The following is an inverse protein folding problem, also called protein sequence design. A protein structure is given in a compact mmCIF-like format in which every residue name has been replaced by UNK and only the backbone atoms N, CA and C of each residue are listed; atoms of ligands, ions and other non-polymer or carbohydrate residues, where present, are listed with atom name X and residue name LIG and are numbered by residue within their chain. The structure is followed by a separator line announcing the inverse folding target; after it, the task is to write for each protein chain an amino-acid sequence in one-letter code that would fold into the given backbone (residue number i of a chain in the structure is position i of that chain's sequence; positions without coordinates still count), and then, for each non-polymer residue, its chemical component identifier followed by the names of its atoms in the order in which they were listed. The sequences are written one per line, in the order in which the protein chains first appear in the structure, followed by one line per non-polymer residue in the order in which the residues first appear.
data_IF_713319582459
#
_entry.id   IF_713319582459
#
_cell.length_a   1.000
_cell.length_b   1.000
_cell.length_c   1.000
_cell.angle_alpha   90.00
_cell.angle_beta   90.00
_cell.angle_gamma   90.00
#
_symmetry.space_group_name_H-M   'P 1'
#
loop_
_entity.id
_entity.type
_entity.pdbx_description
1 polymer ?
#
# COMPACT_ATOMS: atom_id res chain seq x y z
N UNK A 1 -7.10 27.47 -9.66
CA UNK A 1 -7.10 27.33 -9.23
C UNK A 1 -6.78 26.21 -8.46
N UNK A 2 -7.20 25.83 -8.50
CA UNK A 2 -6.85 25.17 -7.62
C UNK A 2 -6.35 25.05 -7.65
N UNK A 3 -6.15 25.01 -7.76
CA UNK A 3 -5.33 24.23 -7.50
C UNK A 3 -5.42 22.68 -7.53
N UNK A 4 -5.77 21.97 -8.38
CA UNK A 4 -5.74 20.28 -8.18
C UNK A 4 -4.91 19.83 -7.86
N UNK A 5 -3.73 19.68 -7.29
CA UNK A 5 -2.64 19.03 -6.52
C UNK A 5 -2.85 19.11 -5.20
N UNK A 6 -3.60 20.43 -4.61
CA UNK A 6 -3.74 19.97 -3.46
C UNK A 6 -4.85 19.75 -3.36
N UNK A 7 -5.49 19.65 -3.86
CA UNK A 7 -6.75 18.51 -3.76
C UNK A 7 -6.64 16.94 -3.19
N UNK A 8 -5.99 16.97 -3.79
CA UNK A 8 -5.73 15.39 -3.71
C UNK A 8 -5.08 14.52 -2.38
N UNK A 9 -6.17 14.03 -1.63
CA UNK A 9 -6.10 13.51 -0.64
C UNK A 9 -5.99 12.28 -0.66
N UNK A 10 -6.38 11.72 0.78
CA UNK A 10 -6.59 10.18 0.92
C UNK A 10 -8.15 10.05 0.46
N UNK A 11 -8.63 10.77 0.91
CA UNK A 11 -10.29 10.72 0.28
C UNK A 11 -10.74 10.45 -1.29
N UNK A 12 -9.57 11.16 -1.98
CA UNK A 12 -10.09 11.22 -3.52
C UNK A 12 -9.02 9.90 -3.91
N UNK A 13 -8.22 9.22 -3.67
CA UNK A 13 -7.59 8.34 -4.27
C UNK A 13 -7.29 7.06 -3.49
N UNK A 14 -7.47 7.03 -1.76
CA UNK A 14 -8.03 5.63 -1.32
C UNK A 14 -9.48 5.67 -0.62
N UNK A 15 -9.98 4.15 -1.07
CA UNK A 15 -11.15 3.94 -0.09
C UNK A 15 -11.17 3.82 1.46
N UNK A 16 -10.10 4.21 1.53
CA UNK A 16 -9.59 3.80 3.58
C UNK A 16 -9.04 5.46 3.96
N UNK A 17 -8.92 5.41 5.00
CA UNK A 17 -8.18 6.57 5.68
C UNK A 17 -6.86 5.85 6.37
N UNK A 18 -6.09 5.71 5.78
CA UNK A 18 -4.45 5.23 6.44
C UNK A 18 -4.01 5.80 7.60
N UNK A 19 -4.15 7.20 8.03
CA UNK A 19 -4.07 7.85 9.32
C UNK A 19 -5.16 7.76 10.46
N UNK A 20 -5.43 6.93 10.88
CA UNK A 20 -5.95 6.88 11.91
C UNK A 20 -5.83 6.11 13.21
N UNK A 21 -6.07 5.88 14.71
CA UNK A 21 -6.02 5.60 15.61
C UNK A 21 -6.95 4.33 15.77
N UNK A 22 -7.98 4.18 15.09
CA UNK A 22 -8.45 3.14 15.03
C UNK A 22 -8.06 1.95 14.31
N UNK A 23 -7.81 0.71 15.34
CA UNK A 23 -7.48 -0.43 15.04
C UNK A 23 -8.17 -1.12 13.93
N UNK A 24 -8.33 -1.23 12.69
CA UNK A 24 -9.07 -1.99 11.83
C UNK A 24 -8.48 -3.13 10.86
N UNK A 25 -9.65 -3.78 10.30
CA UNK A 25 -8.86 -4.73 9.05
C UNK A 25 -9.83 -4.34 7.94
N UNK A 26 -9.49 -4.80 7.06
CA UNK A 26 -10.67 -4.81 5.67
C UNK A 26 -10.19 -5.20 3.94
N UNK A 27 -11.09 -5.16 3.45
CA UNK A 27 -10.04 -6.05 2.34
C UNK A 27 -10.61 -4.87 1.11
N UNK A 28 -9.35 -4.49 0.44
CA UNK A 28 -9.48 -3.53 -0.44
C UNK A 28 -9.40 -4.09 -1.84
N UNK A 29 -9.64 -3.35 -3.28
CA UNK A 29 -9.43 -3.82 -4.48
C UNK A 29 -8.46 -2.96 -4.98
N UNK A 30 -7.02 -3.42 -4.79
CA UNK A 30 -5.87 -2.05 -5.05
C UNK A 30 -5.47 -2.22 -6.05
N UNK A 31 -5.50 -0.52 -7.08
CA UNK A 31 -4.62 -0.24 -8.35
C UNK A 31 -3.77 0.00 -8.32
N UNK A 32 -3.02 0.31 -9.06
CA UNK A 32 -1.77 1.05 -9.37
C UNK A 32 -1.07 2.17 -9.03
N UNK A 33 -2.70 3.01 -9.34
CA UNK A 33 -2.73 4.49 -8.73
C UNK A 33 -2.43 4.16 -7.11
N UNK A 34 -3.45 3.65 -6.63
CA UNK A 34 -3.25 3.77 -5.25
C UNK A 34 -1.95 3.22 -4.41
N UNK A 35 -0.87 1.91 -5.10
CA UNK A 35 -0.19 2.13 -4.69
C UNK A 35 1.01 3.10 -4.91
N UNK A 36 0.89 3.33 -5.91
CA UNK A 36 1.84 4.61 -5.58
C UNK A 36 1.64 6.15 -4.99
N UNK A 37 0.30 5.89 -4.76
CA UNK A 37 -0.16 7.41 -3.70
C UNK A 37 0.62 6.53 -2.04
N UNK A 38 0.25 5.64 -2.10
CA UNK A 38 0.84 5.06 -0.61
C UNK A 38 2.06 4.78 -0.29
N UNK A 39 2.96 4.41 -1.52
CA UNK A 39 4.57 4.39 -1.53
C UNK A 39 4.86 6.01 -1.54
N UNK A 40 4.65 6.94 -2.21
CA UNK A 40 4.75 8.23 -2.12
C UNK A 40 4.76 9.53 -1.17
N UNK A 41 3.56 8.94 -0.93
CA UNK A 41 2.84 9.66 0.91
C UNK A 41 2.72 8.92 2.33
N UNK A 42 2.71 7.44 2.23
CA UNK A 42 2.86 6.80 3.65
C UNK A 42 3.74 6.11 3.81
N UNK A 43 5.13 6.09 3.34
CA UNK A 43 5.74 5.23 3.33
C UNK A 43 7.11 5.98 3.92
N UNK A 44 7.15 6.61 5.03
CA UNK A 44 8.22 7.34 5.55
C UNK A 44 9.28 7.02 5.90
N UNK A 45 9.55 6.18 6.58
CA UNK A 45 10.62 5.59 7.72
C UNK A 45 10.87 4.32 6.87
N UNK A 46 10.44 3.75 6.02
CA UNK A 46 10.53 2.22 5.81
C UNK A 46 12.12 2.14 5.12
N UNK A 47 12.91 0.84 4.94
CA UNK A 47 14.09 0.86 3.90
C UNK A 47 13.76 0.66 2.70
N UNK A 48 14.70 0.85 2.07
CA UNK A 48 14.60 0.46 0.73
C UNK A 48 14.05 -0.74 0.18
N UNK A 49 12.88 -0.94 -0.60
CA UNK A 49 12.89 -2.24 -0.83
C UNK A 49 14.21 -3.22 -1.61
N UNK A 50 14.11 -4.35 -1.83
CA UNK A 50 15.00 -5.86 -2.18
C UNK A 50 14.35 -5.46 -3.40
N UNK A 51 14.95 -5.49 -5.07
CA UNK A 51 14.23 -5.99 -6.31
C UNK A 51 14.67 -7.14 -6.29
N UNK A 52 14.96 -7.74 -5.57
CA UNK A 52 15.25 -9.59 -5.85
C UNK A 52 13.69 -9.79 -5.35
N UNK A 53 13.36 -9.09 -4.35
CA UNK A 53 11.99 -9.84 -3.56
C UNK A 53 10.53 -8.69 -4.49
N UNK A 54 10.93 -8.01 -4.85
CA UNK A 54 10.00 -6.88 -5.61
C UNK A 54 9.68 -8.22 -6.86
N UNK A 55 10.85 -8.67 -7.56
CA UNK A 55 10.81 -9.46 -8.78
C UNK A 55 10.27 -10.91 -8.71
N UNK A 56 10.68 -11.33 -7.74
CA UNK A 56 9.88 -13.05 -7.54
C UNK A 56 8.35 -12.17 -6.80
N UNK A 57 7.99 -11.56 -6.54
CA UNK A 57 6.45 -11.42 -6.53
C UNK A 57 5.48 -10.69 -7.86
N UNK A 58 6.55 -9.99 -8.51
CA UNK A 58 6.19 -9.51 -9.74
C UNK A 58 6.12 -10.53 -10.74
N UNK A 59 7.00 -11.64 -10.77
CA UNK A 59 6.85 -12.60 -11.64
C UNK A 59 5.56 -13.54 -11.35
N UNK A 60 5.35 -13.86 -9.91
CA UNK A 60 4.25 -14.46 -9.24
C UNK A 60 3.31 -13.71 -9.76
N UNK A 61 2.82 -12.77 -9.96
CA UNK A 61 1.36 -11.87 -10.35
C UNK A 61 1.48 -12.27 -11.48
N UNK A 62 2.31 -11.95 -12.62
CA UNK A 62 2.46 -12.34 -14.04
C UNK A 62 1.87 -13.78 -14.38
N UNK A 63 2.40 -14.89 -13.31
CA UNK A 63 2.17 -16.35 -14.08
C UNK A 63 0.92 -16.77 -13.42
N UNK A 64 0.47 -16.26 -11.98
CA UNK A 64 -0.38 -17.08 -11.23
C UNK A 64 -1.24 -16.64 -10.88
N UNK A 65 -1.35 -15.11 -11.34
CA UNK A 65 -2.07 -13.88 -10.72
C UNK A 65 -1.46 -13.38 -9.27
N UNK A 66 -2.55 -13.14 -8.80
CA UNK A 66 -2.06 -12.36 -7.47
C UNK A 66 -2.38 -13.43 -6.49
N UNK A 67 -1.02 -12.99 -5.74
CA UNK A 67 -0.83 -14.47 -4.26
C UNK A 67 -1.62 -13.49 -3.28
N UNK A 68 -2.30 -14.75 -2.49
CA UNK A 68 -3.58 -14.36 -2.09
C UNK A 68 -2.52 -15.12 -0.89
N UNK A 69 -1.88 -14.68 0.20
CA UNK A 69 -1.02 -15.64 1.11
C UNK A 69 -1.33 -14.98 2.33
N UNK A 70 -2.40 -14.20 2.58
CA UNK A 70 -2.83 -13.57 3.96
C UNK A 70 -2.09 -12.50 4.21
N UNK A 71 -0.77 -12.26 3.89
CA UNK A 71 -0.62 -10.92 4.06
C UNK A 71 -0.84 -9.72 3.83
N UNK A 72 -1.37 -8.98 5.25
CA UNK A 72 -1.87 -7.51 5.08
C UNK A 72 -0.96 -6.64 4.40
N UNK A 73 -1.07 -5.15 4.15
CA UNK A 73 -0.33 -3.81 4.26
C UNK A 73 -0.65 -3.51 5.76
N UNK A 74 0.41 -3.14 6.09
CA UNK A 74 -0.13 -2.62 7.34
C UNK A 74 0.15 -1.13 7.69
N UNK A 75 -1.08 -0.08 8.41
CA UNK A 75 -0.26 1.25 8.61
C UNK A 75 -0.34 1.50 9.80
N UNK A 76 0.74 2.00 10.85
CA UNK A 76 0.57 2.66 12.00
C UNK A 76 -0.31 4.03 12.43
N UNK A 77 -0.51 4.19 13.37
CA UNK A 77 -1.45 5.35 13.61
C UNK A 77 -1.23 6.88 13.13
N UNK A 78 0.36 6.66 12.83
CA UNK A 78 0.46 8.06 11.85
C UNK A 78 0.35 8.03 10.62
N UNK A 79 -0.14 6.87 9.73
CA UNK A 79 -0.53 6.29 8.45
C UNK A 79 0.85 6.23 7.89
N UNK A 80 1.63 5.48 8.73
CA UNK A 80 3.00 5.34 7.98
C UNK A 80 2.91 4.12 7.99
N UNK A 81 3.28 3.58 6.61
CA UNK A 81 2.67 1.60 5.88
C UNK A 81 4.41 1.05 6.69
N UNK A 82 3.35 0.26 7.63
CA UNK A 82 5.28 -1.07 8.19
C UNK A 82 4.61 -2.40 7.85
N UNK A 83 3.99 -2.55 7.10
CA UNK A 83 4.02 -3.48 6.12
C UNK A 83 3.57 -3.83 4.55
N UNK A 84 4.20 -4.72 4.13
CA UNK A 84 3.45 -4.72 2.61
C UNK A 84 4.31 -3.43 1.54
N UNK A 85 5.57 -3.49 1.84
CA UNK A 85 6.20 -2.24 0.73
C UNK A 85 6.18 -3.05 -0.18
N UNK A 86 6.61 -4.16 -0.18
CA UNK A 86 7.38 -4.91 -1.70
C UNK A 86 6.42 -5.19 -2.33
N UNK A 87 5.18 -5.62 -1.67
CA UNK A 87 4.01 -5.84 -2.71
C UNK A 87 2.95 -4.47 -3.41
N UNK A 88 3.46 -3.29 -2.83
CA UNK A 88 2.81 -2.33 -3.22
C UNK A 88 3.74 -2.16 -4.42
N UNK A 89 5.31 -2.21 -4.33
CA UNK A 89 6.39 -1.83 -5.41
C UNK A 89 5.99 -2.51 -6.61
N UNK A 90 5.80 -4.07 -6.24
CA UNK A 90 5.31 -5.03 -7.28
C UNK A 90 4.36 -4.55 -8.06
N UNK A 91 3.37 -3.98 -7.42
CA UNK A 91 2.33 -3.50 -7.91
C UNK A 91 2.84 -2.27 -8.61
N UNK A 92 3.20 -1.04 -8.33
CA UNK A 92 3.47 -0.31 -8.74
C UNK A 92 4.47 -0.33 -10.44
N UNK A 93 4.98 -1.93 -10.03
CA UNK A 93 5.44 -1.67 -11.50
C UNK A 93 4.89 -2.47 -12.60
N UNK A 94 3.91 -3.26 -11.92
CA UNK A 94 3.04 -3.51 -13.33
C UNK A 94 2.39 -3.25 -14.16
N UNK A 95 2.33 -1.89 -13.56
CA UNK A 95 1.94 -0.92 -15.57
C UNK A 95 0.33 -1.08 -15.55
N UNK A 96 -0.14 -2.10 -15.37
CA UNK A 96 -1.75 -2.23 -15.65
C UNK A 96 -3.14 -1.50 -14.75
N UNK A 97 -2.88 -0.29 -15.29
CA UNK A 97 -4.26 0.55 -14.90
C UNK A 97 -5.42 0.31 -14.47
N UNK A 98 -5.79 -1.23 -15.49
CA UNK A 98 -7.35 -1.39 -15.69
C UNK A 98 -7.01 -2.99 -14.85
N UNK A 99 -6.12 -2.87 -14.18
CA UNK A 99 -6.04 -4.28 -12.96
C UNK A 99 -6.10 -4.18 -11.79
N UNK A 100 -7.07 -4.62 -10.75
CA UNK A 100 -6.92 -4.16 -9.48
C UNK A 100 -6.45 -5.73 -8.67
N UNK A 101 -5.90 -5.42 -7.16
CA UNK A 101 -5.68 -6.50 -6.39
C UNK A 101 -6.26 -6.37 -5.26
N UNK A 102 -6.79 -7.66 -5.17
CA UNK A 102 -7.56 -7.93 -3.27
C UNK A 102 -6.34 -7.57 -2.58
N UNK A 103 -6.47 -7.34 -1.78
CA UNK A 103 -5.29 -6.97 -0.69
C UNK A 103 -5.92 -6.66 0.82
N UNK A 104 -5.55 -7.38 2.04
CA UNK A 104 -6.25 -6.92 3.51
C UNK A 104 -5.29 -5.56 3.66
N UNK A 105 -6.17 -4.83 4.10
CA UNK A 105 -5.96 -3.23 4.89
C UNK A 105 -5.88 -3.81 6.44
N UNK A 106 -4.64 -3.17 6.88
CA UNK A 106 -4.79 -2.92 8.83
C UNK A 106 -4.46 -1.87 8.94
N UNK A 107 -5.27 -1.32 10.29
CA UNK A 107 -4.58 0.23 9.94
C UNK A 107 -4.77 0.32 11.24
N UNK A 108 -4.35 1.71 12.38
CA UNK A 108 -4.49 2.10 13.84
C UNK A 108 -3.25 0.95 14.24
N UNK A 109 -2.54 0.32 13.52
CA UNK A 109 -1.38 -0.08 14.45
C UNK A 109 -0.30 0.89 15.38
N UNK A 110 -0.43 0.29 16.50
CA UNK A 110 0.54 1.29 17.29
C UNK A 110 1.76 1.60 16.53
N UNK A 111 2.40 2.47 17.44
CA UNK A 111 4.06 2.52 16.65
C UNK A 111 4.64 1.80 17.46
N UNK A 112 5.81 1.13 17.12
CA UNK A 112 6.42 0.70 17.76
C UNK A 112 7.63 1.29 18.40
N UNK A 113 7.39 0.89 20.11
CA UNK A 113 7.85 1.59 21.05
C UNK A 113 8.97 1.16 21.35
N UNK A 114 9.81 0.01 21.05
CA UNK A 114 10.81 -0.72 21.67
C UNK A 114 11.56 -0.74 20.17
N UNK A 115 12.61 0.45 20.79
CA UNK A 115 13.44 0.29 19.04
C UNK A 115 14.94 0.39 19.79
#
# INVERSE_FOLDING_TARGET
MENSKQARTDASILPFNPKTTDYNSFVVELNVDMANYILNYHNFDNRNTYNSQINNIYKSIQHDGWLHDGQPITFNVEGNLTEGQHRLAAISRIGNQDKTYTIIVVTGVEKDTFS
#
